data_IF_870698899929
#
_entry.id   IF_870698899929
#
_cell.length_a   1.000
_cell.length_b   1.000
_cell.length_c   1.000
_cell.angle_alpha   90.00
_cell.angle_beta   90.00
_cell.angle_gamma   90.00
#
_symmetry.space_group_name_H-M   'P 1'
#
loop_
_entity.id
_entity.type
_entity.pdbx_description
1 polymer ?
#
# COMPACT_ATOMS: atom_id res chain seq x y z
N UNK A 1 -8.46 -1.81 -16.70
CA UNK A 1 -9.22 -2.49 -14.96
C UNK A 1 -8.23 -2.90 -14.59
N UNK A 2 -8.63 -2.56 -13.06
CA UNK A 2 -8.66 -4.06 -12.31
C UNK A 2 -9.25 -4.71 -12.06
N UNK A 3 -8.56 -6.22 -11.81
CA UNK A 3 -9.58 -7.16 -11.64
C UNK A 3 -10.43 -7.41 -10.61
N UNK A 4 -9.69 -6.89 -9.24
CA UNK A 4 -9.97 -7.25 -7.89
C UNK A 4 -9.14 -6.02 -7.32
N UNK A 5 -9.62 -5.21 -6.99
CA UNK A 5 -9.06 -3.67 -6.35
C UNK A 5 -8.84 -3.84 -4.69
N UNK A 6 -9.84 -4.52 -4.26
CA UNK A 6 -10.25 -5.32 -2.78
C UNK A 6 -9.08 -6.20 -2.26
N UNK A 7 -8.30 -6.71 -3.08
CA UNK A 7 -7.81 -7.89 -2.48
C UNK A 7 -6.02 -7.35 -1.64
N UNK A 8 -6.05 -6.03 -1.79
CA UNK A 8 -5.19 -5.89 -0.32
C UNK A 8 -5.70 -5.46 1.13
N UNK A 9 -4.98 -5.89 2.13
CA UNK A 9 -5.31 -5.95 3.29
C UNK A 9 -5.98 -4.14 3.79
N UNK A 10 -7.20 -3.82 3.72
CA UNK A 10 -7.16 -2.06 4.61
C UNK A 10 -6.98 -2.45 5.85
N UNK A 11 -6.11 -1.19 6.16
CA UNK A 11 -5.81 -1.18 6.92
C UNK A 11 -6.17 -0.42 8.54
N UNK A 12 -5.91 -0.52 9.70
CA UNK A 12 -6.36 0.75 10.53
C UNK A 12 -5.64 1.63 11.45
N UNK A 13 -6.12 2.17 11.67
CA UNK A 13 -5.32 2.85 13.15
C UNK A 13 -4.61 4.26 12.19
N UNK A 14 -3.00 4.29 12.11
CA UNK A 14 -2.22 5.16 11.73
C UNK A 14 -1.89 5.22 9.89
N UNK A 15 -2.87 4.10 9.36
CA UNK A 15 -2.76 4.07 8.03
C UNK A 15 -4.69 3.59 8.10
N UNK A 16 -5.33 4.07 8.41
CA UNK A 16 -6.78 4.15 7.97
C UNK A 16 -7.28 4.55 6.53
N UNK A 17 -7.98 3.37 6.00
CA UNK A 17 -8.14 3.88 4.20
C UNK A 17 -6.97 3.41 3.70
N UNK A 18 -5.59 2.90 4.20
CA UNK A 18 -4.96 2.32 3.18
C UNK A 18 -5.49 0.86 2.75
N UNK A 19 -4.83 0.69 1.67
CA UNK A 19 -4.99 -1.24 1.22
C UNK A 19 -3.45 -1.07 0.72
N UNK A 20 -3.27 -2.37 2.08
CA UNK A 20 -1.60 -3.16 1.51
C UNK A 20 -2.26 -4.53 0.86
N UNK A 21 -1.58 -4.49 -0.30
CA UNK A 21 -1.25 -5.86 -1.10
C UNK A 21 0.22 -6.28 -1.05
N UNK A 22 0.51 -7.56 -0.83
CA UNK A 22 2.33 -8.54 -0.65
C UNK A 22 2.04 -9.43 -1.57
N UNK A 23 2.98 -9.16 -2.48
CA UNK A 23 3.86 -10.11 -3.69
C UNK A 23 4.70 -10.58 -3.55
N UNK A 24 5.20 -11.24 -4.46
CA UNK A 24 6.74 -11.68 -4.67
C UNK A 24 7.12 -11.19 -5.83
N UNK A 25 8.67 -10.42 -5.90
CA UNK A 25 9.31 -10.34 -6.90
C UNK A 25 10.55 -10.80 -6.86
N UNK A 26 11.10 -11.69 -8.25
CA UNK A 26 12.40 -11.98 -7.89
C UNK A 26 13.34 -12.40 -6.67
N UNK A 27 12.32 -13.34 -6.14
CA UNK A 27 12.39 -14.27 -4.79
C UNK A 27 12.34 -13.57 -3.15
N UNK A 28 12.28 -12.07 -3.77
CA UNK A 28 12.17 -10.81 -2.86
C UNK A 28 10.32 -10.70 -2.24
N UNK A 29 10.08 -10.42 -1.27
CA UNK A 29 8.29 -9.88 -1.36
C UNK A 29 8.75 -8.25 -1.17
N UNK A 30 7.79 -7.83 -1.43
CA UNK A 30 7.42 -6.84 -1.92
C UNK A 30 5.91 -6.41 -1.03
N UNK A 31 5.68 -5.14 -0.81
CA UNK A 31 4.48 -4.74 -0.82
C UNK A 31 3.94 -3.40 -1.10
N UNK A 32 2.82 -2.87 -1.69
CA UNK A 32 2.60 -2.14 -2.36
C UNK A 32 1.13 -0.94 -1.34
N UNK A 33 0.92 0.36 -1.49
CA UNK A 33 0.03 0.78 -0.51
C UNK A 33 -0.78 1.52 -1.74
N UNK A 34 -1.82 1.45 -1.47
CA UNK A 34 -2.55 1.95 -2.79
C UNK A 34 -4.01 2.76 -1.57
N UNK A 35 -4.38 3.68 -1.84
CA UNK A 35 -6.59 3.90 -1.85
C UNK A 35 -7.00 3.24 -2.95
N UNK A 36 -8.36 2.78 -2.80
CA UNK A 36 -9.42 2.60 -3.53
C UNK A 36 -10.49 3.83 -3.14
N UNK A 37 -10.77 4.48 -4.31
CA UNK A 37 -11.91 5.43 -4.08
C UNK A 37 -12.71 4.78 -5.29
N UNK A 38 -13.72 5.21 -5.68
CA UNK A 38 -14.83 4.85 -6.48
C UNK A 38 -14.46 4.31 -7.85
N UNK A 39 -14.11 4.85 -8.69
CA UNK A 39 -13.21 4.90 -10.00
C UNK A 39 -11.95 4.60 -9.86
N UNK A 40 -11.58 4.70 -8.87
CA UNK A 40 -9.23 5.18 -9.59
C UNK A 40 -8.78 4.58 -8.18
N UNK A 41 -7.38 3.77 -8.79
CA UNK A 41 -6.51 3.38 -7.59
C UNK A 41 -5.44 4.30 -7.63
N UNK A 42 -5.24 4.96 -6.65
CA UNK A 42 -4.20 5.92 -6.09
C UNK A 42 -3.05 5.33 -5.44
N UNK A 43 -1.67 4.95 -6.06
CA UNK A 43 -0.81 4.42 -5.40
C UNK A 43 0.08 5.31 -4.70
N UNK A 44 0.46 4.82 -3.61
CA UNK A 44 1.59 5.48 -2.61
C UNK A 44 2.86 5.14 -2.53
N UNK A 45 3.10 4.04 -2.55
CA UNK A 45 4.38 3.52 -2.12
C UNK A 45 4.41 1.87 -2.48
N UNK A 46 5.81 1.66 -2.98
CA UNK A 46 6.08 0.14 -3.36
C UNK A 46 7.38 -0.18 -3.21
N UNK A 47 7.56 -1.21 -2.26
CA UNK A 47 8.84 -1.72 -1.86
C UNK A 47 9.17 -3.34 -1.37
N UNK A 48 10.46 -3.30 -0.92
CA UNK A 48 10.24 -4.47 0.04
C UNK A 48 9.65 -4.22 1.48
N UNK A 49 9.26 -5.93 1.86
CA UNK A 49 8.48 -5.82 3.08
C UNK A 49 9.10 -5.44 4.16
N UNK A 50 10.81 -5.22 4.11
CA UNK A 50 11.65 -4.58 5.26
C UNK A 50 11.00 -3.23 5.23
N UNK A 51 11.23 -2.59 6.51
CA UNK A 51 10.87 -1.22 6.86
C UNK A 51 9.77 -0.22 6.24
N UNK A 52 9.18 -1.05 5.18
CA UNK A 52 7.92 -0.59 4.59
C UNK A 52 6.62 0.30 5.50
N UNK A 53 6.23 -0.38 6.53
CA UNK A 53 5.46 0.54 6.93
C UNK A 53 5.54 1.75 7.74
N UNK A 54 7.28 1.49 8.13
CA UNK A 54 7.77 3.09 8.76
C UNK A 54 7.79 3.88 7.48
N UNK A 55 8.44 4.10 6.80
CA UNK A 55 8.83 4.59 5.51
C UNK A 55 7.03 4.75 5.30
N UNK A 56 6.48 4.14 4.64
CA UNK A 56 4.58 4.62 4.28
C UNK A 56 4.13 5.88 5.49
N UNK A 57 4.63 5.76 7.16
CA UNK A 57 3.97 6.18 7.79
C UNK A 57 4.78 7.31 7.61
N UNK A 58 6.23 7.17 7.26
CA UNK A 58 7.05 8.61 7.36
C UNK A 58 6.92 9.53 5.77
N UNK A 59 6.40 8.88 4.67
CA UNK A 59 5.57 9.78 3.61
C UNK A 59 4.45 10.44 3.42
N UNK A 60 3.79 9.83 4.83
CA UNK A 60 2.38 10.00 5.22
C UNK A 60 2.71 11.52 5.82
N UNK A 61 4.04 11.79 6.85
CA UNK A 61 3.62 13.15 7.51
C UNK A 61 4.58 13.95 6.46
N UNK A 62 5.44 13.63 5.72
CA UNK A 62 5.87 14.48 4.69
C UNK A 62 5.12 15.31 3.28
N UNK A 63 3.88 14.48 3.39
CA UNK A 63 2.72 15.17 2.49
C UNK A 63 1.51 15.67 3.06
N UNK A 64 1.29 15.63 4.07
CA UNK A 64 0.20 16.51 5.02
C UNK A 64 1.16 17.67 5.23
#
# INVERSE_FOLDING_TARGET
MAINPDIGKLKKDDLAGFRVQKFSYRSQKFLIAYHLRENEIVFFKIGPHENFYHELKKYLREVE
#
